data_IF_167985031747
#
_entry.id   IF_167985031747
#
_cell.length_a   1.000
_cell.length_b   1.000
_cell.length_c   1.000
_cell.angle_alpha   90.00
_cell.angle_beta   90.00
_cell.angle_gamma   90.00
#
_symmetry.space_group_name_H-M   'P 1'
#
loop_
_entity.id
_entity.type
_entity.pdbx_description
1 polymer ?
#
# COMPACT_ATOMS: atom_id res chain seq x y z
N UNK A 1 -10.88 19.83 -33.48
CA UNK A 1 -10.99 18.84 -31.52
C UNK A 1 -11.70 17.41 -32.43
N UNK A 2 -12.70 17.56 -32.43
CA UNK A 2 -13.49 16.46 -32.28
C UNK A 2 -12.95 15.55 -32.90
N UNK A 3 -12.53 15.05 -33.70
CA UNK A 3 -12.07 14.54 -34.46
C UNK A 3 -11.40 13.16 -34.04
N UNK A 4 -10.14 13.72 -32.85
CA UNK A 4 -9.41 12.72 -31.88
C UNK A 4 -10.01 12.10 -31.26
N UNK A 5 -11.51 12.31 -30.82
CA UNK A 5 -11.91 11.71 -29.40
C UNK A 5 -12.95 10.27 -30.53
N UNK A 6 -13.14 10.61 -31.61
CA UNK A 6 -13.45 9.30 -32.25
C UNK A 6 -12.34 8.46 -32.51
N UNK A 7 -11.30 8.85 -33.06
CA UNK A 7 -10.51 7.45 -33.03
C UNK A 7 -10.36 7.11 -31.86
N UNK A 8 -10.45 7.72 -30.61
CA UNK A 8 -9.80 7.12 -29.12
C UNK A 8 -10.58 6.27 -29.03
N UNK A 9 -12.09 6.68 -29.21
CA UNK A 9 -12.99 5.86 -29.16
C UNK A 9 -13.29 4.21 -29.65
N UNK A 10 -12.71 4.42 -31.18
CA UNK A 10 -12.64 3.02 -31.79
C UNK A 10 -11.70 2.45 -31.43
N UNK A 11 -10.35 2.97 -31.05
CA UNK A 11 -9.32 1.95 -30.51
C UNK A 11 -9.54 1.39 -29.22
N UNK A 12 -9.88 1.96 -28.06
CA UNK A 12 -10.86 1.54 -26.92
C UNK A 12 -11.66 0.93 -27.16
N UNK A 13 -12.63 0.54 -27.67
CA UNK A 13 -13.46 -0.92 -28.40
C UNK A 13 -12.74 -1.72 -29.16
N UNK A 14 -11.59 -1.72 -29.59
CA UNK A 14 -10.96 -2.36 -30.55
C UNK A 14 -10.36 -3.43 -29.16
N UNK A 15 -9.43 -2.60 -27.78
CA UNK A 15 -8.94 -3.77 -27.08
C UNK A 15 -9.87 -4.06 -26.28
N UNK A 16 -10.77 -3.54 -26.09
CA UNK A 16 -12.03 -4.81 -25.60
C UNK A 16 -12.56 -5.88 -25.81
N UNK A 17 -12.73 -5.86 -27.43
CA UNK A 17 -12.96 -6.74 -27.87
C UNK A 17 -11.86 -8.09 -28.24
N UNK A 18 -10.78 -7.60 -27.95
CA UNK A 18 -9.47 -8.41 -27.75
C UNK A 18 -9.75 -9.03 -26.60
N UNK A 19 -9.55 -8.18 -25.30
CA UNK A 19 -9.42 -8.74 -24.16
C UNK A 19 -10.68 -9.64 -23.66
N UNK A 20 -11.39 -9.96 -24.67
CA UNK A 20 -12.92 -10.71 -24.19
C UNK A 20 -12.67 -12.00 -24.23
N UNK A 21 -11.49 -12.22 -25.62
CA UNK A 21 -11.22 -13.43 -26.11
C UNK A 21 -9.78 -14.43 -25.44
N UNK A 22 -9.41 -13.74 -24.71
CA UNK A 22 -8.25 -14.01 -23.79
C UNK A 22 -8.71 -15.23 -22.39
N UNK A 23 -9.69 -14.74 -22.29
CA UNK A 23 -10.41 -15.14 -20.63
C UNK A 23 -10.52 -16.30 -20.84
N UNK A 24 -10.54 -16.75 -21.94
CA UNK A 24 -10.65 -18.46 -21.64
C UNK A 24 -9.91 -19.26 -21.76
N UNK A 25 -8.99 -19.43 -21.69
CA UNK A 25 -8.08 -20.50 -21.50
C UNK A 25 -7.50 -20.64 -20.05
N UNK A 26 -8.24 -19.50 -19.41
CA UNK A 26 -7.31 -19.99 -18.05
C UNK A 26 -7.73 -20.98 -17.26
N UNK A 27 -9.07 -21.33 -17.87
CA UNK A 27 -9.59 -22.19 -16.29
C UNK A 27 -9.60 -23.61 -16.39
N UNK A 28 -8.33 -23.91 -17.22
CA UNK A 28 -8.39 -25.53 -17.39
C UNK A 28 -6.94 -25.68 -16.45
N UNK A 29 -6.62 -24.72 -15.49
CA UNK A 29 -5.15 -25.05 -14.98
C UNK A 29 -6.28 -25.48 -13.89
N UNK A 30 -7.05 -26.03 -13.00
CA UNK A 30 -7.29 -26.51 -12.15
C UNK A 30 -6.81 -27.47 -11.82
N UNK A 31 -5.99 -27.92 -11.19
CA UNK A 31 -5.52 -28.80 -10.82
C UNK A 31 -4.90 -29.34 -9.82
N UNK A 32 -6.29 -29.71 -9.47
CA UNK A 32 -5.90 -29.65 -7.91
C UNK A 32 -5.14 -31.18 -7.52
N UNK A 33 -4.89 -31.79 -8.19
CA UNK A 33 -4.63 -32.70 -7.59
C UNK A 33 -3.65 -32.84 -6.42
N UNK A 34 -2.86 -32.11 -6.31
CA UNK A 34 -1.77 -31.84 -5.77
C UNK A 34 -2.02 -32.12 -4.23
N UNK A 35 -3.02 -32.04 -4.22
CA UNK A 35 -2.95 -32.22 -2.74
C UNK A 35 -2.98 -33.26 -1.67
N UNK A 36 -2.45 -33.81 -2.46
CA UNK A 36 -2.54 -34.94 -1.83
C UNK A 36 -1.07 -35.00 -0.52
N UNK A 37 -0.89 -35.00 -1.15
CA UNK A 37 0.97 -35.12 -0.94
C UNK A 37 0.78 -34.83 0.93
N UNK A 38 0.25 -33.59 1.00
CA UNK A 38 0.71 -33.14 1.73
C UNK A 38 1.04 -33.98 3.10
N UNK A 39 0.37 -34.70 2.90
CA UNK A 39 0.64 -35.22 4.22
C UNK A 39 1.61 -35.22 5.35
N UNK A 40 2.78 -35.08 4.49
CA UNK A 40 3.82 -34.99 5.55
C UNK A 40 3.70 -33.75 6.30
N UNK A 41 3.49 -32.49 6.06
CA UNK A 41 3.56 -31.94 6.64
C UNK A 41 4.16 -31.51 7.86
N UNK A 42 4.48 -32.57 8.32
CA UNK A 42 4.96 -32.21 9.41
C UNK A 42 6.05 -30.86 9.93
N UNK A 43 6.26 -30.06 9.00
CA UNK A 43 6.95 -29.51 9.40
C UNK A 43 6.33 -28.18 10.72
N UNK A 44 6.60 -28.80 11.60
CA UNK A 44 6.18 -27.72 12.39
C UNK A 44 7.22 -26.45 12.40
N UNK A 45 6.74 -26.03 11.12
CA UNK A 45 7.22 -24.55 11.43
C UNK A 45 6.44 -24.16 12.71
N UNK A 46 6.44 -23.64 13.32
CA UNK A 46 5.88 -22.48 14.15
C UNK A 46 6.39 -21.30 13.30
N UNK A 47 5.95 -21.28 12.61
CA UNK A 47 5.50 -20.44 11.57
C UNK A 47 4.59 -19.31 12.81
N UNK A 48 5.99 -18.57 13.29
CA UNK A 48 5.84 -17.13 14.11
C UNK A 48 4.75 -16.89 13.38
N UNK A 49 3.46 -16.65 14.30
CA UNK A 49 2.78 -16.17 13.89
C UNK A 49 2.62 -14.53 12.97
N UNK A 50 3.27 -14.52 12.15
CA UNK A 50 3.33 -13.17 11.42
C UNK A 50 2.24 -12.52 11.79
N UNK A 51 1.03 -11.76 12.64
CA UNK A 51 0.47 -11.08 12.23
C UNK A 51 0.11 -10.68 10.97
N UNK A 52 -1.09 -10.91 10.11
CA UNK A 52 -1.14 -10.18 9.21
C UNK A 52 -0.31 -9.01 8.98
N UNK A 53 0.10 -8.50 7.85
CA UNK A 53 0.45 -7.37 7.66
C UNK A 53 -0.63 -6.70 7.09
N UNK A 54 -1.21 -5.96 7.94
CA UNK A 54 -2.13 -5.02 7.81
C UNK A 54 -1.92 -4.78 6.65
N UNK A 55 -2.58 -4.42 5.96
CA UNK A 55 -1.83 -3.24 4.61
C UNK A 55 -1.99 -2.21 5.23
N UNK A 56 -0.30 -1.64 4.95
CA UNK A 56 0.33 -0.57 5.78
C UNK A 56 0.23 0.30 4.99
N UNK A 57 -0.65 1.08 3.88
CA UNK A 57 -1.02 1.48 2.89
C UNK A 57 -1.77 1.98 2.47
N UNK A 58 -1.93 3.67 2.15
CA UNK A 58 -2.99 4.51 2.26
C UNK A 58 -3.16 5.32 0.84
N UNK A 59 -4.12 5.16 -0.02
CA UNK A 59 -4.17 5.63 -1.32
C UNK A 59 -2.62 4.99 -2.26
N UNK A 60 -2.49 4.03 -1.89
CA UNK A 60 -1.16 3.28 -2.47
C UNK A 60 0.31 3.39 -2.13
N UNK A 61 0.05 4.60 -1.47
CA UNK A 61 1.43 4.71 -0.54
C UNK A 61 1.62 4.13 1.09
N UNK A 62 2.97 3.39 0.55
CA UNK A 62 3.61 2.28 1.90
C UNK A 62 3.62 2.91 3.12
N UNK A 63 3.05 3.12 4.18
CA UNK A 63 3.04 4.16 5.25
C UNK A 63 4.36 3.74 6.48
N UNK A 64 5.65 3.52 5.83
CA UNK A 64 6.63 3.19 6.20
C UNK A 64 8.02 3.96 5.31
N UNK A 65 9.05 4.05 5.98
CA UNK A 65 10.13 4.58 5.30
C UNK A 65 10.69 5.75 5.55
N UNK A 66 11.19 6.67 4.27
CA UNK A 66 12.06 7.95 3.98
C UNK A 66 10.86 9.00 4.13
N UNK A 67 10.67 9.85 4.52
CA UNK A 67 9.54 10.74 4.84
C UNK A 67 10.36 12.58 4.90
N UNK A 68 9.72 12.91 3.78
CA UNK A 68 10.12 14.87 4.26
C UNK A 68 9.02 15.66 4.14
N UNK A 69 8.84 16.48 5.34
CA UNK A 69 8.42 17.58 5.12
C UNK A 69 8.30 18.29 3.84
N UNK A 70 6.71 18.69 3.15
CA UNK A 70 6.75 19.59 2.50
C UNK A 70 5.48 20.66 2.67
N UNK A 71 5.95 21.82 2.24
CA UNK A 71 4.72 22.76 2.86
C UNK A 71 3.69 22.71 1.23
N UNK A 72 3.98 22.00 0.38
CA UNK A 72 3.11 22.14 -0.72
C UNK A 72 3.37 21.00 -1.89
N UNK A 73 2.31 20.91 -3.03
CA UNK A 73 2.11 19.10 -3.37
C UNK A 73 2.72 18.11 -2.63
N UNK A 74 2.33 17.46 -1.62
CA UNK A 74 2.43 16.43 -0.88
C UNK A 74 2.11 15.33 -1.45
N UNK A 75 2.33 14.25 -1.24
CA UNK A 75 2.10 13.07 -1.73
C UNK A 75 0.70 12.37 -0.19
N UNK A 76 0.65 13.03 0.22
CA UNK A 76 -0.13 12.56 1.83
C UNK A 76 0.07 13.62 2.56
N UNK A 77 -1.84 14.09 2.75
CA UNK A 77 -2.09 15.55 3.80
C UNK A 77 -2.00 14.44 5.13
N UNK A 78 -1.58 14.91 6.03
CA UNK A 78 -1.63 14.23 7.40
C UNK A 78 -1.91 15.12 8.58
N UNK A 79 -2.45 14.97 9.63
CA UNK A 79 -2.60 15.63 10.97
C UNK A 79 -2.00 15.18 11.91
N UNK A 80 -1.79 15.41 12.57
CA UNK A 80 -1.40 15.13 13.87
C UNK A 80 -2.28 15.18 15.35
N UNK A 81 -2.65 13.89 15.86
CA UNK A 81 -3.28 13.73 16.64
C UNK A 81 -2.96 13.08 17.83
N UNK A 82 -3.32 13.49 19.08
CA UNK A 82 -3.19 12.77 21.09
C UNK A 82 -3.49 10.93 20.96
N UNK A 83 -4.77 11.33 20.25
CA UNK A 83 -5.38 9.85 20.31
C UNK A 83 -6.61 9.46 19.02
N UNK A 84 -6.81 7.96 19.17
CA UNK A 84 -7.78 7.68 17.85
C UNK A 84 -7.33 8.01 16.25
N UNK A 85 -6.07 8.00 16.29
CA UNK A 85 -5.08 8.28 14.81
C UNK A 85 -5.42 7.13 14.27
N UNK A 86 -5.49 7.07 12.65
CA UNK A 86 -5.69 5.94 11.50
C UNK A 86 -4.37 4.91 12.06
N UNK A 87 -3.19 5.58 12.03
CA UNK A 87 -2.42 5.44 12.03
C UNK A 87 -1.19 5.46 13.65
N UNK A 88 -0.73 4.82 13.87
CA UNK A 88 0.29 4.93 15.31
C UNK A 88 2.15 5.29 14.65
N UNK A 89 2.64 6.69 14.48
CA UNK A 89 4.05 7.05 13.16
C UNK A 89 4.96 6.68 14.81
N UNK A 90 6.14 5.88 14.63
CA UNK A 90 7.46 5.97 15.69
C UNK A 90 8.47 6.94 14.53
N UNK A 91 9.16 7.85 15.33
CA UNK A 91 9.77 8.59 14.16
C UNK A 91 11.12 7.92 14.66
N UNK A 92 12.23 6.92 13.74
CA UNK A 92 13.13 6.56 13.44
C UNK A 92 14.37 7.21 13.22
N UNK A 93 15.40 6.77 13.84
CA UNK A 93 16.94 7.47 13.02
C UNK A 93 17.45 6.68 11.99
N UNK A 94 16.89 5.73 11.54
CA UNK A 94 17.49 4.84 10.85
C UNK A 94 16.32 3.47 10.37
N UNK A 95 16.64 2.54 9.35
CA UNK A 95 16.08 1.37 9.18
C UNK A 95 14.25 1.31 9.59
N UNK A 96 13.70 2.11 8.78
CA UNK A 96 12.02 2.61 8.77
C UNK A 96 11.85 1.42 8.53
N UNK A 97 11.57 0.08 8.61
CA UNK A 97 11.05 -1.05 8.12
C UNK A 97 10.09 -1.99 8.38
N UNK A 98 9.45 -1.12 9.42
CA UNK A 98 7.95 -1.79 9.97
C UNK A 98 6.89 -0.91 9.68
N UNK A 99 5.92 -1.01 9.28
CA UNK A 99 4.39 0.05 9.36
C UNK A 99 4.77 0.57 10.51
N UNK A 100 4.31 1.94 9.78
CA UNK A 100 4.50 3.41 10.76
C UNK A 100 5.51 3.22 11.34
N UNK A 101 6.74 3.29 10.72
CA UNK A 101 8.32 3.52 10.97
C UNK A 101 8.95 4.90 10.17
N UNK A 102 8.71 5.84 10.63
CA UNK A 102 8.68 7.10 9.41
C UNK A 102 10.97 7.24 9.95
N UNK A 103 11.20 7.89 9.13
CA UNK A 103 12.64 8.55 8.57
C UNK A 103 12.61 9.87 8.52
N UNK A 104 12.54 10.79 9.21
CA UNK A 104 12.65 12.01 8.54
C UNK A 104 13.98 12.40 7.70
N UNK A 105 13.78 12.97 6.38
CA UNK A 105 15.24 12.75 5.65
C UNK A 105 14.81 14.42 4.41
N UNK A 106 15.71 15.13 4.73
CA UNK A 106 15.74 16.41 4.05
C UNK A 106 15.82 16.42 2.04
N UNK A 107 16.14 14.73 1.46
CA UNK A 107 16.07 14.85 0.27
C UNK A 107 15.82 13.09 0.16
N UNK A 108 15.97 13.08 -0.51
CA UNK A 108 15.33 11.73 -1.57
C UNK A 108 14.19 10.80 -0.72
N UNK A 109 13.37 11.30 0.02
CA UNK A 109 12.54 10.26 0.58
C UNK A 109 11.53 9.27 -0.56
N UNK A 110 10.88 8.28 0.48
CA UNK A 110 9.96 7.35 -0.20
C UNK A 110 8.37 8.37 -0.30
N UNK A 111 8.31 9.11 0.21
CA UNK A 111 7.20 9.67 0.16
C UNK A 111 7.37 11.14 0.74
N UNK A 112 6.60 12.13 0.91
CA UNK A 112 6.16 13.20 1.02
C UNK A 112 4.84 13.92 1.91
N UNK A 113 5.32 14.31 3.14
CA UNK A 113 3.67 15.10 3.67
C UNK A 113 3.92 15.93 4.08
N UNK A 114 2.27 16.66 3.96
CA UNK A 114 2.18 17.90 4.50
C UNK A 114 1.29 18.21 5.46
N UNK A 115 2.02 18.62 6.49
CA UNK A 115 0.83 18.63 8.01
C UNK A 115 -0.38 19.71 7.96
N UNK A 116 -1.23 18.91 7.94
CA UNK A 116 -2.77 20.06 7.87
C UNK A 116 -3.48 20.47 9.18
N UNK A 117 -4.48 20.57 9.17
CA UNK A 117 -5.56 20.86 10.82
C UNK A 117 -6.47 21.00 10.29
N UNK A 118 -6.76 20.84 8.72
CA UNK A 118 -8.39 20.21 8.20
C UNK A 118 -8.32 19.15 7.23
N UNK A 119 -9.07 18.51 6.74
CA UNK A 119 -9.33 17.45 5.51
C UNK A 119 -8.00 17.21 5.22
N UNK A 120 -7.34 16.05 6.87
CA UNK A 120 -6.35 15.39 6.06
C UNK A 120 -6.71 13.76 5.04
N UNK A 121 -5.74 13.45 4.77
CA UNK A 121 -5.64 12.08 4.26
C UNK A 121 -5.85 10.74 5.31
N UNK A 122 -5.21 11.27 6.22
CA UNK A 122 -4.69 10.69 7.22
C UNK A 122 -4.52 11.30 8.62
N UNK A 123 -4.66 10.69 9.66
CA UNK A 123 -4.74 10.96 11.09
C UNK A 123 -3.63 10.16 11.89
N UNK A 124 -2.17 10.61 12.03
CA UNK A 124 -1.49 10.20 12.90
C UNK A 124 -1.11 10.36 14.30
N UNK A 125 -0.90 9.24 14.97
CA UNK A 125 -0.34 9.63 16.19
C UNK A 125 0.89 9.08 16.30
N UNK A 126 1.63 10.42 16.92
CA UNK A 126 3.14 10.10 17.08
C UNK A 126 3.35 9.21 18.32
N UNK A 127 4.02 7.87 18.44
CA UNK A 127 4.23 6.94 19.58
C UNK A 127 5.94 7.14 19.41
N UNK A 128 6.24 6.56 20.90
CA UNK A 128 7.48 5.96 21.08
C UNK A 128 7.54 4.36 20.90
N UNK A 129 6.58 3.57 21.03
CA UNK A 129 6.26 2.04 20.26
C UNK A 129 5.29 1.62 20.09
N UNK A 130 5.55 0.57 19.11
CA UNK A 130 4.52 -0.08 18.66
C UNK A 130 3.75 0.55 17.86
N UNK A 131 4.30 0.91 16.40
CA UNK A 131 3.85 1.92 15.22
C UNK A 131 3.07 0.62 14.66
N UNK A 132 2.18 1.40 13.87
CA UNK A 132 1.42 0.65 12.58
C UNK A 132 0.04 0.99 12.77
N UNK A 133 -0.76 0.25 11.84
CA UNK A 133 -2.10 0.78 11.46
C UNK A 133 -2.92 0.33 12.76
N UNK A 134 -4.46 1.47 13.33
CA UNK A 134 -5.21 0.86 13.98
C UNK A 134 -6.47 -0.06 13.71
#
# INVERSE_FOLDING_TARGET
MNKDVKIAAGVIALIILIGISENRSWQSASSPAQSLMSGNGSSSQTAKAEKPKENCHHNGIELKGKVQFVDSFPDLKIKFVDSFGDINVQFVSSFPDDCGQWQEVSSFPDFTVQVVDSFPDIEVRKVSSFPGMN
#
